data_IF_992519768141
#
_entry.id   IF_992519768141
#
_cell.length_a   1.000
_cell.length_b   1.000
_cell.length_c   1.000
_cell.angle_alpha   90.00
_cell.angle_beta   90.00
_cell.angle_gamma   90.00
#
_symmetry.space_group_name_H-M   'P 1'
#
loop_
_entity.id
_entity.type
_entity.pdbx_description
1 polymer ?
#
# COMPACT_ATOMS: atom_id res chain seq x y z
N UNK A 1 -21.11 -23.38 2.52
CA UNK A 1 -20.82 -22.29 2.36
C UNK A 1 -20.01 -21.80 0.73
N UNK A 2 -20.57 -20.93 0.61
CA UNK A 2 -20.28 -20.63 -1.02
C UNK A 2 -18.66 -20.37 -1.21
N UNK A 3 -17.86 -20.59 -1.96
CA UNK A 3 -16.84 -19.77 -1.93
C UNK A 3 -17.22 -18.94 -2.64
N UNK A 4 -16.29 -17.44 -2.26
CA UNK A 4 -16.25 -15.96 -2.84
C UNK A 4 -15.16 -16.59 -4.49
N UNK A 5 -15.60 -15.58 -5.20
CA UNK A 5 -15.09 -15.70 -6.25
C UNK A 5 -13.27 -14.90 -5.99
N UNK A 6 -12.37 -15.32 -7.05
CA UNK A 6 -10.84 -14.45 -6.82
C UNK A 6 -11.06 -13.13 -6.19
N UNK A 7 -11.70 -12.32 -7.30
CA UNK A 7 -11.76 -11.26 -7.50
C UNK A 7 -13.16 -10.87 -5.96
N UNK A 8 -13.80 -11.36 -5.66
CA UNK A 8 -14.18 -11.30 -4.28
C UNK A 8 -13.53 -11.11 -2.77
N UNK A 9 -12.50 -12.09 -3.09
CA UNK A 9 -11.78 -11.76 -2.04
C UNK A 9 -10.33 -10.88 -2.30
N UNK A 10 -9.54 -10.42 -3.57
CA UNK A 10 -9.04 -9.58 -3.65
C UNK A 10 -9.56 -7.81 -3.26
N UNK A 11 -10.82 -8.01 -3.31
CA UNK A 11 -11.63 -6.51 -3.29
C UNK A 11 -11.67 -6.74 -1.49
N UNK A 12 -11.72 -7.97 -0.85
CA UNK A 12 -12.36 -7.97 0.28
C UNK A 12 -10.93 -7.52 1.08
N UNK A 13 -9.76 -7.90 0.75
CA UNK A 13 -8.40 -8.21 1.48
C UNK A 13 -7.94 -6.27 1.19
N UNK A 14 -8.66 -5.69 0.11
CA UNK A 14 -7.96 -4.55 0.11
C UNK A 14 -8.57 -3.02 1.04
N UNK A 15 -9.92 -3.96 1.20
CA UNK A 15 -10.60 -2.90 2.12
C UNK A 15 -10.20 -3.28 3.41
N UNK A 16 -9.96 -4.37 3.73
CA UNK A 16 -9.64 -4.87 4.92
C UNK A 16 -8.11 -3.78 5.16
N UNK A 17 -7.37 -4.17 3.99
CA UNK A 17 -5.71 -3.31 4.19
C UNK A 17 -6.12 -1.78 4.59
N UNK A 18 -7.40 -0.96 4.00
CA UNK A 18 -7.29 0.48 4.22
C UNK A 18 -8.00 0.52 5.35
N UNK A 19 -8.66 -0.07 5.99
CA UNK A 19 -9.57 -0.33 7.17
C UNK A 19 -8.64 -0.93 8.64
N UNK A 20 -7.87 -1.49 8.37
CA UNK A 20 -6.59 -1.75 9.18
C UNK A 20 -5.68 -0.73 9.50
N UNK A 21 -5.24 -0.40 8.40
CA UNK A 21 -4.66 1.12 8.22
C UNK A 21 -5.02 1.93 9.34
N UNK A 22 -6.55 2.53 9.18
CA UNK A 22 -7.21 3.65 9.79
C UNK A 22 -7.25 3.15 10.86
N UNK A 23 -7.77 1.49 11.46
CA UNK A 23 -7.76 1.41 12.61
C UNK A 23 -6.40 1.33 13.59
N UNK A 24 -5.21 1.00 12.97
CA UNK A 24 -3.96 1.08 13.65
C UNK A 24 -3.70 3.04 14.03
N UNK A 25 -4.44 3.74 13.02
CA UNK A 25 -4.07 4.96 13.30
C UNK A 25 -5.10 5.23 14.46
N UNK A 26 -6.16 5.16 14.55
CA UNK A 26 -6.90 5.57 15.72
C UNK A 26 -6.52 5.07 16.95
N UNK A 27 -5.92 3.63 16.91
CA UNK A 27 -5.35 2.91 18.09
C UNK A 27 -4.59 3.24 18.91
N UNK A 28 -2.94 4.02 17.95
CA UNK A 28 -1.72 4.53 18.38
C UNK A 28 -1.80 6.06 18.70
N UNK A 29 -3.21 6.43 17.79
CA UNK A 29 -3.24 8.01 18.01
C UNK A 29 -3.13 8.89 19.47
N UNK A 30 -3.36 8.17 20.46
CA UNK A 30 -3.22 9.23 22.09
C UNK A 30 -1.60 8.80 22.23
N UNK A 31 -0.85 7.92 21.54
CA UNK A 31 0.81 7.85 21.91
C UNK A 31 1.35 8.00 20.44
N UNK A 32 1.03 9.01 19.53
CA UNK A 32 2.08 9.52 18.77
C UNK A 32 1.71 11.09 18.14
N UNK A 33 3.34 11.24 18.36
CA UNK A 33 3.39 12.96 18.12
C UNK A 33 2.21 13.72 17.78
N UNK A 34 1.98 15.11 18.32
CA UNK A 34 1.20 15.68 17.26
C UNK A 34 1.54 15.91 15.39
N UNK A 35 2.98 16.26 15.70
CA UNK A 35 3.63 16.44 14.49
C UNK A 35 4.75 15.33 14.03
N UNK A 36 4.61 14.15 12.58
CA UNK A 36 5.50 13.61 12.28
C UNK A 36 6.41 13.97 11.24
N UNK A 37 7.20 13.28 10.69
CA UNK A 37 8.03 13.74 9.59
C UNK A 37 7.90 13.35 8.48
N UNK A 38 7.60 14.28 7.55
CA UNK A 38 7.88 14.54 6.39
C UNK A 38 8.19 14.26 5.15
N UNK A 39 9.18 15.04 5.30
CA UNK A 39 10.40 14.50 4.59
C UNK A 39 12.13 14.72 5.55
N UNK A 40 12.97 13.79 4.61
CA UNK A 40 14.07 14.56 5.26
C UNK A 40 15.21 15.39 3.96
N UNK A 41 15.74 16.59 4.36
CA UNK A 41 16.29 17.45 2.99
C UNK A 41 17.84 17.66 3.76
N UNK A 42 18.85 18.59 2.94
CA UNK A 42 20.20 18.98 3.45
C UNK A 42 20.01 19.94 4.48
N UNK A 43 18.43 20.44 4.34
CA UNK A 43 18.19 21.93 5.67
C UNK A 43 17.45 20.90 6.97
N UNK A 44 17.81 19.60 6.72
CA UNK A 44 16.57 18.43 7.84
C UNK A 44 15.90 18.17 7.96
N UNK A 45 15.28 17.26 8.71
CA UNK A 45 13.75 17.04 8.86
C UNK A 45 12.70 18.31 8.83
N UNK A 46 11.75 17.81 7.71
CA UNK A 46 10.24 19.05 7.63
C UNK A 46 9.32 18.30 8.61
N UNK A 47 8.71 18.76 9.43
CA UNK A 47 7.14 18.13 9.92
C UNK A 47 5.91 18.56 9.39
N UNK A 48 5.28 18.12 9.49
CA UNK A 48 3.48 18.21 9.59
C UNK A 48 2.79 17.65 10.31
N UNK A 49 1.75 17.97 10.55
CA UNK A 49 -0.03 17.21 11.68
C UNK A 49 0.46 16.04 11.12
N UNK A 50 0.49 15.19 12.43
CA UNK A 50 0.24 13.31 12.03
C UNK A 50 -0.95 12.81 11.26
N UNK A 51 -1.94 13.46 11.61
CA UNK A 51 -3.62 13.30 10.86
C UNK A 51 -3.02 13.62 9.81
N UNK A 52 -2.57 14.52 9.00
CA UNK A 52 -2.35 14.91 7.65
C UNK A 52 -1.59 14.01 6.89
N UNK A 53 -0.62 13.83 7.30
CA UNK A 53 -0.04 12.77 6.87
C UNK A 53 -0.50 11.02 6.93
N UNK A 54 -1.00 11.17 7.70
CA UNK A 54 -1.58 9.71 7.60
C UNK A 54 -2.90 9.90 6.62
N UNK A 55 -3.35 10.76 6.80
CA UNK A 55 -4.22 10.92 5.52
C UNK A 55 -3.81 10.75 4.13
N UNK A 56 -3.36 11.79 4.09
CA UNK A 56 -2.30 11.79 2.37
C UNK A 56 -2.01 10.43 2.37
N UNK A 57 -1.15 9.77 2.95
CA UNK A 57 -0.72 8.16 2.39
C UNK A 57 -1.76 7.03 2.42
N UNK A 58 -2.92 7.40 3.47
CA UNK A 58 -4.22 6.76 2.91
C UNK A 58 -4.61 6.77 2.30
N UNK A 59 -4.67 7.74 1.43
CA UNK A 59 -5.40 8.06 0.23
C UNK A 59 -4.75 7.71 -1.10
N UNK A 60 -3.21 8.05 -1.07
CA UNK A 60 -2.32 7.54 -2.12
C UNK A 60 -2.52 5.66 -2.12
N UNK A 61 -2.11 5.05 -1.18
CA UNK A 61 -2.84 3.81 -0.94
C UNK A 61 -4.22 3.53 -1.31
N UNK A 62 -5.27 3.94 -0.69
CA UNK A 62 -6.21 3.46 -1.78
C UNK A 62 -6.23 3.93 -3.14
N UNK A 63 -5.98 4.54 -3.66
CA UNK A 63 -6.12 4.99 -4.66
C UNK A 63 -5.72 4.26 -5.63
N UNK A 64 -4.15 3.90 -5.56
CA UNK A 64 -3.38 2.53 -6.18
C UNK A 64 -3.79 1.85 -6.16
N UNK A 65 -4.73 1.06 -5.02
CA UNK A 65 -5.56 0.24 -5.00
C UNK A 65 -6.77 -0.07 -5.82
N UNK A 66 -7.54 1.28 -6.08
CA UNK A 66 -8.69 1.46 -6.54
C UNK A 66 -8.70 1.26 -7.82
N UNK A 67 -7.21 1.51 -8.41
CA UNK A 67 -6.71 1.70 -9.97
C UNK A 67 -6.78 0.49 -10.47
N UNK A 68 -5.99 -0.62 -9.19
CA UNK A 68 -5.71 -1.92 -9.47
C UNK A 68 -6.78 -2.66 -9.73
N UNK A 69 -7.73 -2.52 -8.70
CA UNK A 69 -9.30 -2.91 -8.41
C UNK A 69 -9.81 -3.18 -10.23
N UNK A 70 -9.85 -1.72 -10.66
CA UNK A 70 -10.40 -1.24 -11.74
C UNK A 70 -9.89 -1.98 -12.65
N UNK A 71 -8.36 -1.82 -13.37
CA UNK A 71 -7.54 -2.52 -14.10
C UNK A 71 -8.08 -4.11 -14.06
N UNK A 72 -8.04 -4.99 -12.83
CA UNK A 72 -8.50 -6.26 -12.12
C UNK A 72 -9.83 -6.41 -13.28
N UNK A 73 -11.00 -6.11 -13.19
CA UNK A 73 -11.72 -5.88 -13.77
C UNK A 73 -12.11 -6.12 -14.81
N UNK A 74 -11.65 -4.96 -15.27
CA UNK A 74 -11.31 -4.84 -16.98
C UNK A 74 -11.38 -5.74 -17.85
N UNK A 75 -9.49 -6.04 -17.22
CA UNK A 75 -9.14 -7.36 -18.20
C UNK A 75 -9.68 -8.60 -17.73
N UNK A 76 -10.62 -8.42 -16.71
CA UNK A 76 -11.34 -10.03 -16.38
C UNK A 76 -12.25 -10.16 -17.40
N UNK A 77 -13.23 -8.91 -17.51
CA UNK A 77 -14.09 -8.96 -18.26
C UNK A 77 -13.60 -9.18 -19.77
N UNK A 78 -12.71 -8.81 -20.44
CA UNK A 78 -12.11 -8.89 -21.51
C UNK A 78 -11.76 -10.26 -22.02
N UNK A 79 -11.40 -10.99 -20.88
CA UNK A 79 -11.45 -12.52 -21.42
C UNK A 79 -9.90 -12.77 -21.54
N UNK A 80 -8.84 -12.45 -22.03
CA UNK A 80 -7.01 -12.73 -22.13
C UNK A 80 -6.80 -11.56 -20.62
N UNK A 81 -5.41 -12.44 -20.31
CA UNK A 81 -4.68 -12.02 -19.28
C UNK A 81 -3.18 -12.18 -20.44
N UNK A 82 -2.77 -10.45 -20.56
CA UNK A 82 -1.09 -10.66 -20.98
C UNK A 82 -0.26 -10.45 -20.20
N UNK A 83 1.13 -10.57 -20.39
CA UNK A 83 1.85 -9.97 -19.49
C UNK A 83 2.09 -8.67 -18.90
N UNK A 84 1.60 -7.59 -20.15
CA UNK A 84 1.72 -6.40 -20.14
C UNK A 84 0.23 -6.54 -19.05
N UNK A 85 -0.84 -6.21 -19.41
CA UNK A 85 -2.17 -6.10 -18.25
C UNK A 85 -1.70 -6.80 -16.81
N UNK A 86 -1.01 -7.94 -17.02
CA UNK A 86 -1.17 -8.39 -15.02
C UNK A 86 0.16 -8.21 -14.20
N UNK A 87 0.95 -7.63 -15.10
CA UNK A 87 1.96 -6.63 -14.51
C UNK A 87 1.31 -5.36 -14.05
N UNK A 88 0.69 -4.81 -14.56
CA UNK A 88 0.06 -3.25 -14.35
C UNK A 88 -1.53 -3.54 -13.28
N UNK A 89 -1.63 -4.72 -13.12
CA UNK A 89 -2.67 -4.86 -11.78
C UNK A 89 -1.64 -5.32 -10.46
N UNK A 90 -0.94 -6.28 -10.47
CA UNK A 90 0.16 -6.51 -9.86
C UNK A 90 0.57 -5.39 -9.08
N UNK A 91 1.06 -4.18 -9.97
CA UNK A 91 1.93 -3.08 -9.82
C UNK A 91 1.00 -2.21 -8.73
N UNK A 92 0.13 -2.05 -9.52
CA UNK A 92 -0.86 -0.95 -8.93
C UNK A 92 -1.29 -1.48 -7.08
N UNK A 93 -1.92 -2.86 -7.48
CA UNK A 93 -2.14 -3.31 -5.92
C UNK A 93 -1.28 -3.33 -5.02
N UNK A 94 0.24 -3.85 -5.22
CA UNK A 94 1.44 -3.99 -4.72
C UNK A 94 1.87 -2.70 -4.03
N UNK A 95 1.78 -1.58 -4.91
CA UNK A 95 2.07 -0.46 -4.77
C UNK A 95 0.94 0.47 -3.40
N UNK A 96 -0.34 -0.04 -3.24
CA UNK A 96 -1.67 0.25 -2.96
C UNK A 96 -1.07 -0.38 -1.39
N UNK A 97 -0.84 -1.79 -1.21
CA UNK A 97 -0.78 -2.38 -0.11
C UNK A 97 0.89 -1.95 0.73
N UNK A 98 2.11 -1.51 -0.37
CA UNK A 98 3.10 -0.89 0.16
C UNK A 98 3.27 0.59 0.92
N UNK A 99 2.20 1.32 0.38
CA UNK A 99 1.95 3.06 0.56
C UNK A 99 1.49 2.70 2.19
N UNK A 100 0.59 1.92 2.27
CA UNK A 100 -0.15 1.56 3.58
C UNK A 100 1.19 0.64 4.52
N UNK A 101 1.55 0.01 4.25
CA UNK A 101 2.82 -0.78 5.18
C UNK A 101 3.59 0.35 5.30
N UNK A 102 4.38 1.55 4.48
CA UNK A 102 4.72 2.80 4.47
C UNK A 102 4.35 3.48 5.91
N UNK A 103 3.01 3.55 6.04
CA UNK A 103 2.07 4.75 6.58
C UNK A 103 2.33 3.57 8.19
N UNK A 104 1.96 2.71 7.98
CA UNK A 104 1.90 1.40 9.24
C UNK A 104 3.43 1.77 10.16
N UNK A 105 4.31 1.42 9.26
CA UNK A 105 6.13 1.53 10.04
C UNK A 105 6.13 3.00 10.29
N UNK A 106 5.87 3.71 9.91
CA UNK A 106 5.33 4.97 10.26
C UNK A 106 5.45 5.08 11.79
N UNK A 107 4.08 5.09 11.73
CA UNK A 107 3.06 5.11 12.99
C UNK A 107 3.73 3.85 14.16
N UNK A 108 4.08 3.14 13.73
CA UNK A 108 4.92 2.57 14.56
C UNK A 108 6.52 2.85 15.48
N UNK A 109 7.11 3.67 14.36
CA UNK A 109 8.40 4.05 14.80
C UNK A 109 7.97 5.15 15.60
N UNK A 110 7.10 5.73 15.50
CA UNK A 110 6.75 7.51 15.67
C UNK A 110 5.71 7.13 17.10
N UNK A 111 5.58 6.17 17.59
CA UNK A 111 5.38 5.61 19.14
C UNK A 111 5.98 5.81 20.20
N UNK A 112 5.50 6.90 21.01
CA UNK A 112 5.82 6.56 22.39
C UNK A 112 7.20 8.18 22.06
N UNK A 113 7.70 8.67 21.49
CA UNK A 113 8.33 9.63 21.26
C UNK A 113 8.33 11.22 20.98
N UNK A 114 8.47 12.08 21.06
CA UNK A 114 8.23 13.81 20.74
C UNK A 114 8.97 13.48 19.11
N UNK A 115 8.73 14.46 18.15
CA UNK A 115 8.74 14.81 16.71
C UNK A 115 10.61 14.88 17.03
N UNK A 116 10.91 15.80 17.80
CA UNK A 116 11.99 16.12 17.93
C UNK A 116 13.17 15.34 18.36
N UNK A 117 12.72 14.14 18.87
CA UNK A 117 13.75 13.11 19.39
C UNK A 117 13.82 11.89 18.09
N UNK A 118 12.52 12.08 17.13
CA UNK A 118 12.65 10.53 16.56
C UNK A 118 13.49 11.04 15.45
N UNK A 119 13.67 12.44 14.81
CA UNK A 119 14.62 13.14 13.42
C UNK A 119 13.73 12.19 12.27
N UNK A 120 14.61 11.78 11.65
CA UNK A 120 14.49 10.95 10.31
C UNK A 120 14.08 9.66 10.58
N UNK A 121 14.24 9.01 11.39
CA UNK A 121 13.83 7.33 11.57
C UNK A 121 12.46 6.91 11.23
N UNK A 122 11.25 7.36 11.47
CA UNK A 122 10.30 7.19 10.73
C UNK A 122 9.96 6.85 9.22
N UNK A 123 10.62 8.20 8.70
CA UNK A 123 11.04 7.84 6.78
C UNK A 123 11.68 6.31 6.77
N UNK A 124 12.59 6.42 7.62
CA UNK A 124 13.45 5.21 7.28
C UNK A 124 12.79 3.96 7.53
N UNK A 125 11.86 3.54 8.58
CA UNK A 125 11.18 2.58 8.14
C UNK A 125 10.04 2.41 7.55
N UNK A 126 9.24 4.02 7.44
CA UNK A 126 8.24 3.90 6.34
C UNK A 126 8.96 3.24 5.09
N UNK A 127 9.76 3.68 4.57
CA UNK A 127 10.49 2.83 3.56
C UNK A 127 10.97 1.52 3.30
N UNK A 128 11.34 0.86 4.66
CA UNK A 128 11.33 -0.61 4.63
C UNK A 128 10.02 -1.33 4.92
N UNK A 129 9.32 -0.83 5.20
CA UNK A 129 7.90 -1.08 5.45
C UNK A 129 7.33 -1.00 4.10
N UNK A 130 7.24 0.09 3.18
CA UNK A 130 7.25 0.11 1.53
C UNK A 130 7.68 -1.10 0.79
N UNK A 131 8.88 -1.42 1.14
CA UNK A 131 9.50 -2.53 0.28
C UNK A 131 9.33 -3.77 0.38
N UNK A 132 9.43 -4.03 1.49
CA UNK A 132 8.83 -5.05 2.23
C UNK A 132 7.26 -5.64 1.79
N UNK A 133 6.81 -4.93 2.10
CA UNK A 133 4.96 -4.99 2.10
C UNK A 133 5.11 -4.68 0.59
N UNK A 134 5.13 -3.84 -0.36
CA UNK A 134 5.77 -4.18 -1.30
C UNK A 134 5.79 -5.41 -2.10
N UNK A 135 7.12 -5.98 -1.95
CA UNK A 135 7.61 -6.74 -2.22
C UNK A 135 7.08 -8.56 -2.13
N UNK A 136 6.21 -8.57 -0.65
CA UNK A 136 5.52 -9.43 -0.28
C UNK A 136 4.41 -9.67 -1.27
N UNK A 137 3.75 -8.46 -1.24
CA UNK A 137 2.02 -8.16 -2.20
C UNK A 137 2.27 -8.66 -3.67
N UNK A 138 3.48 -8.10 -4.04
CA UNK A 138 3.98 -8.57 -5.60
C UNK A 138 3.68 -9.93 -5.97
N UNK A 139 4.65 -10.44 -5.17
CA UNK A 139 5.36 -12.07 -5.10
C UNK A 139 3.64 -12.65 -4.96
N UNK A 140 2.81 -12.29 -3.79
CA UNK A 140 1.25 -12.92 -3.60
C UNK A 140 0.41 -12.90 -5.08
N UNK A 141 -0.04 -11.82 -5.06
CA UNK A 141 -0.48 -11.32 -6.57
C UNK A 141 0.49 -12.02 -7.62
N UNK A 142 1.49 -12.16 -8.09
CA UNK A 142 1.24 -12.43 -9.10
C UNK A 142 1.33 -13.81 -9.57
N UNK A 143 1.36 -14.28 -8.48
CA UNK A 143 1.13 -15.98 -8.24
C UNK A 143 -0.66 -16.78 -8.05
N UNK A 144 -0.94 -15.94 -7.60
CA UNK A 144 -2.69 -15.73 -7.27
C UNK A 144 -3.66 -15.07 -8.99
N UNK A 145 -2.76 -14.10 -9.31
CA UNK A 145 -3.52 -13.77 -10.89
C UNK A 145 -3.50 -14.64 -11.68
N UNK A 146 -4.70 -14.77 -12.54
CA UNK A 146 -4.52 -15.88 -13.68
C UNK A 146 -2.99 -15.86 -14.60
N UNK A 147 -2.71 -16.95 -15.13
CA UNK A 147 -1.46 -17.29 -16.16
C UNK A 147 -1.59 -15.99 -17.36
N UNK A 148 -0.81 -15.62 -17.61
CA UNK A 148 -0.84 -14.74 -18.45
C UNK A 148 -0.51 -15.78 -19.71
N UNK A 149 -1.70 -15.27 -20.80
CA UNK A 149 -1.05 -16.47 -22.35
C UNK A 149 0.46 -15.75 -22.60
N UNK A 150 1.10 -16.44 -23.52
CA UNK A 150 2.03 -16.04 -23.88
C UNK A 150 1.48 -15.41 -25.38
N UNK A 151 1.93 -14.25 -25.42
CA UNK A 151 1.93 -13.69 -26.53
C UNK A 151 2.72 -14.83 -27.85
N UNK A 152 2.01 -15.13 -28.60
CA UNK A 152 2.64 -16.10 -29.66
C UNK A 152 3.13 -14.18 -30.48
N UNK A 153 4.25 -14.27 -30.59
CA UNK A 153 5.08 -13.47 -31.93
C UNK A 153 5.02 -14.12 -33.19
N UNK A 154 3.77 -14.20 -33.58
CA UNK A 154 3.77 -14.87 -35.11
C UNK A 154 3.73 -13.94 -35.65
N UNK A 155 4.66 -13.06 -36.23
CA UNK A 155 5.77 -12.70 -36.94
C UNK A 155 5.12 -13.21 -38.42
#
# INVERSE_FOLDING_TARGET
MKKRSKGQQLIAASCLAAMAYSALYLLLRPQLPGQLVRHAGTDGAGYGPTWLVVLVIGAAGTLSIAIGIIAYRDFTSLGHWNPGPKSIVVCFLAAGFGILGLGAAMLLAAMGEDAAQQGTLPIGMGLLGLIGVFALSASLLAKALPQAEQESLDA
#
